data_IF_700013402762
#
_entry.id   IF_700013402762
#
_cell.length_a   1.000
_cell.length_b   1.000
_cell.length_c   1.000
_cell.angle_alpha   90.00
_cell.angle_beta   90.00
_cell.angle_gamma   90.00
#
_symmetry.space_group_name_H-M   'P 1'
#
loop_
_entity.id
_entity.type
_entity.pdbx_description
1 polymer ?
2 polymer ?
3 non-polymer ?
#
# COMPACT_ATOMS: atom_id res chain seq x y z
N UNK A 4 20.39 4.26 25.63
CA UNK A 4 19.80 2.98 25.20
C UNK A 4 20.47 1.80 25.88
N UNK A 5 19.67 0.87 26.39
CA UNK A 5 20.18 -0.29 27.10
C UNK A 5 19.65 -1.57 26.49
N UNK A 6 20.33 -2.66 26.81
CA UNK A 6 19.95 -4.02 26.38
C UNK A 6 19.30 -4.68 27.60
N UNK A 7 17.99 -4.57 27.68
CA UNK A 7 17.21 -5.06 28.81
C UNK A 7 16.00 -5.82 28.31
N UNK A 8 15.27 -6.49 29.21
CA UNK A 8 14.13 -7.32 28.75
C UNK A 8 13.09 -6.55 27.96
N UNK A 9 12.99 -5.23 28.17
CA UNK A 9 12.11 -4.41 27.35
C UNK A 9 12.57 -4.39 25.89
N UNK A 10 13.80 -3.90 25.65
CA UNK A 10 14.30 -3.86 24.28
C UNK A 10 14.24 -5.24 23.64
N UNK A 11 14.60 -6.27 24.40
CA UNK A 11 14.57 -7.62 23.84
C UNK A 11 13.17 -7.99 23.36
N UNK A 12 12.12 -7.51 24.05
CA UNK A 12 10.76 -7.77 23.58
C UNK A 12 10.46 -6.97 22.32
N UNK A 13 10.82 -5.68 22.33
CA UNK A 13 10.75 -4.84 21.14
C UNK A 13 11.33 -5.54 19.92
N UNK A 14 12.58 -6.03 20.03
CA UNK A 14 13.20 -6.71 18.89
C UNK A 14 12.44 -7.96 18.51
N UNK A 15 11.91 -8.68 19.51
CA UNK A 15 11.10 -9.85 19.22
C UNK A 15 9.83 -9.48 18.45
N UNK A 16 9.22 -8.36 18.79
CA UNK A 16 8.05 -7.92 18.03
C UNK A 16 8.47 -7.51 16.62
N UNK A 17 9.56 -6.75 16.52
CA UNK A 17 10.10 -6.39 15.21
C UNK A 17 10.23 -7.59 14.29
N UNK A 18 10.87 -8.66 14.78
CA UNK A 18 11.06 -9.84 13.93
C UNK A 18 9.74 -10.49 13.57
N UNK A 19 8.78 -10.50 14.50
CA UNK A 19 7.50 -11.14 14.20
C UNK A 19 6.75 -10.39 13.11
N UNK A 20 6.74 -9.07 13.18
CA UNK A 20 6.12 -8.27 12.12
C UNK A 20 6.81 -8.52 10.79
N UNK A 21 8.15 -8.51 10.79
CA UNK A 21 8.88 -8.74 9.56
C UNK A 21 8.55 -10.11 8.96
N UNK A 22 8.68 -11.17 9.75
CA UNK A 22 8.34 -12.49 9.25
C UNK A 22 6.92 -12.52 8.71
N UNK A 23 5.98 -11.92 9.44
CA UNK A 23 4.60 -11.90 8.97
C UNK A 23 4.46 -11.08 7.69
N UNK A 24 5.24 -10.00 7.58
CA UNK A 24 5.20 -9.14 6.41
C UNK A 24 5.74 -9.85 5.19
N UNK A 25 6.82 -10.61 5.34
CA UNK A 25 7.38 -11.37 4.22
C UNK A 25 6.34 -12.35 3.67
N UNK A 26 5.63 -13.05 4.55
CA UNK A 26 4.69 -14.04 4.04
C UNK A 26 3.38 -13.42 3.58
N UNK A 27 3.04 -12.23 4.06
CA UNK A 27 1.78 -11.59 3.66
C UNK A 27 1.89 -10.84 2.34
N UNK A 28 3.06 -10.27 2.04
CA UNK A 28 3.18 -9.47 0.83
C UNK A 28 4.11 -10.14 -0.17
N UNK A 29 3.70 -10.25 -1.43
CA UNK A 29 4.48 -11.03 -2.40
C UNK A 29 5.80 -10.38 -2.74
N UNK A 30 5.75 -9.15 -3.23
CA UNK A 30 6.92 -8.44 -3.74
C UNK A 30 7.40 -7.43 -2.69
N UNK A 31 8.38 -7.84 -1.89
CA UNK A 31 8.95 -6.94 -0.89
C UNK A 31 9.81 -5.87 -1.57
N UNK A 32 10.20 -4.87 -0.78
CA UNK A 32 11.07 -3.83 -1.32
C UNK A 32 12.45 -4.38 -1.64
N UNK A 33 12.92 -5.36 -0.88
CA UNK A 33 14.20 -5.99 -1.19
C UNK A 33 14.22 -6.48 -2.63
N UNK A 34 13.21 -7.25 -3.03
CA UNK A 34 13.22 -7.80 -4.39
C UNK A 34 12.93 -6.73 -5.43
N UNK A 35 11.98 -5.84 -5.14
CA UNK A 35 11.66 -4.77 -6.07
C UNK A 35 12.92 -3.98 -6.45
N UNK A 36 13.72 -3.61 -5.44
CA UNK A 36 14.95 -2.88 -5.73
C UNK A 36 15.88 -3.67 -6.65
N UNK A 37 16.07 -4.95 -6.34
CA UNK A 37 16.88 -5.79 -7.22
C UNK A 37 16.35 -5.74 -8.66
N UNK A 38 15.06 -6.01 -8.84
CA UNK A 38 14.48 -5.96 -10.18
C UNK A 38 14.75 -4.61 -10.82
N UNK A 39 14.54 -3.53 -10.06
CA UNK A 39 14.69 -2.18 -10.58
C UNK A 39 16.12 -1.86 -10.99
N UNK A 40 17.09 -2.70 -10.65
CA UNK A 40 18.50 -2.46 -10.96
C UNK A 40 19.11 -3.58 -11.78
N UNK A 41 18.30 -4.48 -12.35
CA UNK A 41 18.81 -5.61 -13.09
C UNK A 41 19.51 -6.67 -12.26
N UNK A 42 19.87 -6.36 -11.01
CA UNK A 42 20.56 -7.30 -10.14
C UNK A 42 19.68 -8.48 -9.76
N UNK A 43 18.93 -9.03 -10.71
CA UNK A 43 17.99 -10.10 -10.42
C UNK A 43 18.21 -11.25 -11.39
N UNK A 44 17.97 -12.46 -10.90
CA UNK A 44 18.02 -13.64 -11.76
C UNK A 44 16.75 -13.82 -12.55
N UNK A 45 15.62 -13.32 -12.04
CA UNK A 45 14.35 -13.40 -12.75
C UNK A 45 14.47 -12.75 -14.12
N UNK A 46 13.45 -12.98 -14.94
CA UNK A 46 13.47 -12.57 -16.34
C UNK A 46 13.97 -11.15 -16.52
N UNK A 47 13.05 -10.19 -16.49
CA UNK A 47 13.31 -8.77 -16.72
C UNK A 47 11.98 -8.13 -17.05
N UNK A 48 11.52 -7.18 -16.24
CA UNK A 48 10.20 -6.58 -16.50
C UNK A 48 10.10 -6.00 -17.91
N UNK A 49 8.97 -6.27 -18.55
CA UNK A 49 8.63 -5.66 -19.84
C UNK A 49 8.29 -4.19 -19.62
N UNK A 50 8.86 -3.31 -20.43
CA UNK A 50 8.71 -1.88 -20.20
C UNK A 50 7.59 -1.34 -21.08
N UNK A 51 6.60 -0.74 -20.44
CA UNK A 51 5.53 -0.05 -21.13
C UNK A 51 5.81 1.44 -21.03
N UNK A 52 6.20 2.04 -22.16
CA UNK A 52 6.57 3.44 -22.20
C UNK A 52 5.81 4.23 -23.26
N UNK A 53 4.98 3.59 -24.08
CA UNK A 53 4.14 4.27 -25.06
C UNK A 53 2.98 3.35 -25.40
N UNK A 54 2.11 3.81 -26.28
CA UNK A 54 0.95 3.02 -26.66
C UNK A 54 1.37 1.70 -27.31
N UNK A 55 2.35 1.73 -28.21
CA UNK A 55 2.78 0.50 -28.87
C UNK A 55 3.28 -0.51 -27.86
N UNK A 56 4.06 -0.06 -26.86
CA UNK A 56 4.56 -0.99 -25.85
C UNK A 56 3.45 -1.44 -24.91
N UNK A 57 2.46 -0.59 -24.64
CA UNK A 57 1.31 -1.03 -23.87
C UNK A 57 0.60 -2.15 -24.59
N UNK A 58 0.18 -1.91 -25.83
CA UNK A 58 -0.47 -2.94 -26.63
C UNK A 58 0.36 -4.22 -26.64
N UNK A 59 1.64 -4.12 -26.99
CA UNK A 59 2.48 -5.31 -26.99
C UNK A 59 2.51 -5.98 -25.62
N UNK A 60 2.65 -5.18 -24.56
CA UNK A 60 2.73 -5.75 -23.22
C UNK A 60 1.47 -6.49 -22.81
N UNK A 61 0.31 -5.97 -23.23
CA UNK A 61 -0.94 -6.66 -22.90
C UNK A 61 -0.94 -8.10 -23.42
N UNK A 62 -0.19 -8.37 -24.48
CA UNK A 62 -0.02 -9.75 -24.94
C UNK A 62 1.02 -10.49 -24.10
N UNK A 63 2.24 -9.97 -24.07
CA UNK A 63 3.40 -10.71 -23.58
C UNK A 63 3.53 -10.69 -22.06
N UNK A 64 2.65 -10.00 -21.34
CA UNK A 64 2.60 -10.07 -19.88
C UNK A 64 1.35 -10.84 -19.49
N UNK A 65 1.52 -11.84 -18.62
CA UNK A 65 0.41 -12.63 -18.10
C UNK A 65 -0.14 -11.93 -16.87
N UNK A 66 -1.16 -11.10 -17.09
CA UNK A 66 -1.84 -10.43 -15.99
C UNK A 66 -2.76 -11.40 -15.27
N UNK A 67 -2.63 -11.46 -13.95
CA UNK A 67 -3.40 -12.38 -13.13
C UNK A 67 -4.91 -12.17 -13.24
N UNK A 68 -5.37 -11.06 -13.81
CA UNK A 68 -6.79 -10.72 -13.75
C UNK A 68 -7.52 -10.83 -15.08
N UNK A 69 -6.85 -10.69 -16.20
CA UNK A 69 -7.53 -10.69 -17.48
C UNK A 69 -7.63 -12.11 -18.00
N UNK A 70 -8.64 -12.37 -18.83
CA UNK A 70 -8.78 -13.63 -19.53
C UNK A 70 -9.18 -13.33 -20.97
N UNK A 71 -8.88 -14.24 -21.90
CA UNK A 71 -9.35 -14.04 -23.27
C UNK A 71 -10.87 -14.06 -23.38
N UNK A 72 -11.56 -14.79 -22.49
CA UNK A 72 -13.00 -14.93 -22.59
C UNK A 72 -13.72 -13.61 -22.31
N UNK A 73 -13.27 -12.88 -21.29
CA UNK A 73 -13.98 -11.66 -20.93
C UNK A 73 -13.60 -10.53 -21.88
N UNK A 74 -14.47 -9.52 -21.94
CA UNK A 74 -14.22 -8.34 -22.74
C UNK A 74 -14.06 -7.13 -21.82
N UNK A 75 -13.03 -6.34 -22.11
CA UNK A 75 -12.64 -5.18 -21.33
C UNK A 75 -12.89 -3.92 -22.15
N UNK A 76 -12.65 -2.78 -21.53
CA UNK A 76 -12.89 -1.51 -22.18
C UNK A 76 -12.08 -1.40 -23.47
N UNK A 77 -12.53 -0.51 -24.35
CA UNK A 77 -11.79 -0.20 -25.56
C UNK A 77 -10.78 0.92 -25.34
N UNK A 78 -10.86 1.62 -24.20
CA UNK A 78 -9.99 2.73 -23.90
C UNK A 78 -8.88 2.27 -22.95
N UNK A 79 -7.63 2.47 -23.36
CA UNK A 79 -6.51 1.97 -22.58
C UNK A 79 -6.55 2.54 -21.17
N UNK A 80 -6.84 3.84 -21.04
CA UNK A 80 -6.93 4.46 -19.72
C UNK A 80 -7.83 3.65 -18.80
N UNK A 81 -8.97 3.18 -19.30
CA UNK A 81 -9.92 2.43 -18.47
C UNK A 81 -9.39 1.04 -18.15
N UNK A 82 -8.85 0.34 -19.15
CA UNK A 82 -8.25 -0.96 -18.89
C UNK A 82 -7.20 -0.87 -17.78
N UNK A 83 -6.29 0.09 -17.89
CA UNK A 83 -5.24 0.24 -16.88
C UNK A 83 -5.86 0.49 -15.52
N UNK A 84 -6.89 1.34 -15.46
CA UNK A 84 -7.57 1.56 -14.18
C UNK A 84 -8.17 0.26 -13.65
N UNK A 85 -8.65 -0.62 -14.54
CA UNK A 85 -9.25 -1.88 -14.09
C UNK A 85 -8.23 -2.76 -13.40
N UNK A 86 -7.09 -3.00 -14.04
CA UNK A 86 -6.06 -3.80 -13.40
C UNK A 86 -5.63 -3.24 -12.06
N UNK A 87 -5.56 -1.90 -11.95
CA UNK A 87 -5.22 -1.30 -10.67
C UNK A 87 -6.27 -1.60 -9.62
N UNK A 88 -7.55 -1.62 -10.01
CA UNK A 88 -8.62 -2.03 -9.10
C UNK A 88 -8.41 -3.46 -8.62
N UNK A 89 -8.22 -4.40 -9.57
CA UNK A 89 -7.94 -5.77 -9.21
C UNK A 89 -6.77 -5.86 -8.23
N UNK A 90 -5.68 -5.13 -8.53
CA UNK A 90 -4.52 -5.17 -7.66
C UNK A 90 -4.83 -4.58 -6.29
N UNK A 91 -5.64 -3.51 -6.26
CA UNK A 91 -6.01 -2.90 -4.99
C UNK A 91 -6.84 -3.85 -4.13
N UNK A 92 -7.81 -4.52 -4.75
CA UNK A 92 -8.63 -5.49 -4.02
C UNK A 92 -7.74 -6.57 -3.44
N UNK A 93 -6.84 -7.13 -4.25
CA UNK A 93 -5.87 -8.07 -3.69
C UNK A 93 -5.05 -7.43 -2.57
N UNK A 94 -4.62 -6.17 -2.76
CA UNK A 94 -3.86 -5.52 -1.71
C UNK A 94 -4.66 -5.45 -0.41
N UNK A 95 -5.97 -5.20 -0.50
CA UNK A 95 -6.77 -5.10 0.71
C UNK A 95 -6.68 -6.41 1.51
N UNK A 96 -6.64 -7.55 0.81
CA UNK A 96 -6.61 -8.82 1.50
C UNK A 96 -5.25 -9.11 2.12
N UNK A 97 -4.17 -8.81 1.40
CA UNK A 97 -2.85 -8.96 1.99
C UNK A 97 -2.75 -8.14 3.27
N UNK A 98 -3.21 -6.89 3.21
CA UNK A 98 -3.10 -6.01 4.36
C UNK A 98 -3.95 -6.52 5.51
N UNK A 99 -5.18 -6.95 5.20
CA UNK A 99 -6.04 -7.56 6.21
C UNK A 99 -5.34 -8.75 6.86
N UNK A 100 -4.77 -9.64 6.05
CA UNK A 100 -4.06 -10.77 6.61
C UNK A 100 -2.90 -10.31 7.48
N UNK A 101 -2.16 -9.29 7.03
CA UNK A 101 -1.06 -8.79 7.83
C UNK A 101 -1.56 -8.23 9.15
N UNK A 102 -2.65 -7.46 9.10
CA UNK A 102 -3.23 -6.90 10.32
C UNK A 102 -3.49 -8.00 11.35
N UNK A 103 -4.03 -9.14 10.92
CA UNK A 103 -4.35 -10.21 11.85
C UNK A 103 -3.10 -10.77 12.52
N UNK A 104 -1.93 -10.58 11.93
CA UNK A 104 -0.70 -11.03 12.57
C UNK A 104 -0.17 -10.04 13.59
N UNK A 105 -0.69 -8.82 13.65
CA UNK A 105 -0.19 -7.85 14.61
C UNK A 105 -0.66 -8.27 16.00
N UNK A 106 0.26 -8.55 16.92
CA UNK A 106 -0.16 -8.96 18.27
C UNK A 106 -1.19 -8.02 18.87
N UNK A 107 -2.35 -8.56 19.26
CA UNK A 107 -3.41 -7.82 19.87
C UNK A 107 -4.54 -7.44 18.93
N UNK A 108 -4.25 -7.29 17.63
CA UNK A 108 -5.25 -6.77 16.71
C UNK A 108 -6.50 -7.62 16.72
N UNK A 109 -6.34 -8.93 16.56
CA UNK A 109 -7.49 -9.84 16.49
C UNK A 109 -8.37 -9.72 17.73
N UNK A 110 -7.78 -9.48 18.90
CA UNK A 110 -8.51 -9.31 20.14
C UNK A 110 -9.00 -7.88 20.34
N UNK A 111 -9.23 -7.14 19.26
CA UNK A 111 -9.90 -5.86 19.36
C UNK A 111 -11.37 -6.04 19.01
N UNK A 112 -12.18 -5.04 19.34
CA UNK A 112 -13.55 -5.02 18.87
C UNK A 112 -13.57 -5.20 17.36
N UNK A 113 -14.28 -6.24 16.89
CA UNK A 113 -14.34 -6.50 15.46
C UNK A 113 -14.74 -5.24 14.69
N UNK A 114 -15.76 -4.52 15.19
CA UNK A 114 -16.16 -3.28 14.53
C UNK A 114 -15.01 -2.29 14.44
N UNK A 115 -14.18 -2.22 15.48
CA UNK A 115 -13.03 -1.33 15.42
C UNK A 115 -11.96 -1.86 14.47
N UNK A 116 -11.75 -3.18 14.44
CA UNK A 116 -10.87 -3.76 13.44
C UNK A 116 -11.24 -3.30 12.06
N UNK A 117 -12.54 -3.37 11.74
CA UNK A 117 -13.01 -2.93 10.43
C UNK A 117 -12.62 -1.47 10.21
N UNK A 118 -12.81 -0.63 11.22
CA UNK A 118 -12.53 0.80 11.06
C UNK A 118 -11.05 1.05 10.82
N UNK A 119 -10.18 0.36 11.56
CA UNK A 119 -8.75 0.56 11.34
C UNK A 119 -8.36 0.16 9.92
N UNK A 120 -8.93 -0.95 9.44
CA UNK A 120 -8.60 -1.42 8.10
C UNK A 120 -9.14 -0.48 7.03
N UNK A 121 -10.39 -0.03 7.17
CA UNK A 121 -10.95 0.89 6.19
C UNK A 121 -10.04 2.08 5.96
N UNK A 122 -9.47 2.63 7.02
CA UNK A 122 -8.67 3.84 6.92
C UNK A 122 -7.19 3.57 6.65
N UNK A 123 -6.66 2.46 7.16
CA UNK A 123 -5.23 2.21 7.01
C UNK A 123 -4.86 1.67 5.65
N UNK A 124 -5.82 0.99 4.98
CA UNK A 124 -5.49 0.24 3.77
C UNK A 124 -4.86 1.15 2.73
N UNK A 125 -5.46 2.31 2.46
CA UNK A 125 -4.95 3.14 1.37
C UNK A 125 -3.62 3.77 1.73
N UNK A 126 -3.45 4.20 2.98
CA UNK A 126 -2.16 4.71 3.38
C UNK A 126 -1.09 3.65 3.20
N UNK A 127 -1.40 2.41 3.56
CA UNK A 127 -0.42 1.34 3.41
C UNK A 127 -0.17 1.03 1.94
N UNK A 128 -1.22 1.13 1.12
CA UNK A 128 -1.05 0.88 -0.31
C UNK A 128 -0.01 1.85 -0.89
N UNK A 129 -0.16 3.14 -0.61
CA UNK A 129 0.78 4.10 -1.19
C UNK A 129 2.15 4.00 -0.55
N UNK A 130 2.22 3.69 0.75
CA UNK A 130 3.51 3.39 1.36
C UNK A 130 4.24 2.30 0.57
N UNK A 131 3.58 1.16 0.36
CA UNK A 131 4.24 0.01 -0.25
C UNK A 131 4.40 0.17 -1.76
N UNK A 132 3.53 0.97 -2.39
CA UNK A 132 3.73 1.33 -3.78
C UNK A 132 5.10 1.99 -3.99
N UNK A 133 5.53 2.84 -3.06
CA UNK A 133 6.84 3.47 -3.21
C UNK A 133 7.94 2.44 -3.38
N UNK A 134 7.79 1.26 -2.75
CA UNK A 134 8.82 0.24 -2.86
C UNK A 134 9.01 -0.18 -4.31
N UNK A 135 7.97 -0.02 -5.12
CA UNK A 135 7.95 -0.46 -6.50
C UNK A 135 8.27 0.66 -7.46
N UNK A 136 8.54 1.86 -6.97
CA UNK A 136 8.72 3.03 -7.82
C UNK A 136 10.17 3.51 -7.79
N UNK A 137 10.66 3.92 -8.95
CA UNK A 137 11.75 4.88 -9.05
C UNK A 137 11.20 6.11 -9.77
N UNK A 138 12.06 7.07 -10.07
CA UNK A 138 11.56 8.29 -10.67
C UNK A 138 11.18 8.12 -12.14
N UNK A 139 11.47 6.96 -12.73
CA UNK A 139 11.11 6.69 -14.12
C UNK A 139 9.77 5.97 -14.28
N UNK A 140 9.34 5.19 -13.29
CA UNK A 140 8.12 4.42 -13.44
C UNK A 140 7.90 3.52 -12.24
N UNK A 141 6.99 2.55 -12.43
CA UNK A 141 6.55 1.68 -11.35
C UNK A 141 6.45 0.25 -11.85
N UNK A 142 6.93 -0.69 -11.04
CA UNK A 142 6.76 -2.10 -11.32
C UNK A 142 5.28 -2.48 -11.23
N UNK A 143 4.82 -3.30 -12.17
CA UNK A 143 3.45 -3.77 -12.20
C UNK A 143 3.44 -5.28 -12.39
N UNK A 144 2.24 -5.85 -12.27
CA UNK A 144 2.03 -7.28 -12.49
C UNK A 144 3.11 -8.09 -11.77
N UNK A 145 3.23 -7.80 -10.47
CA UNK A 145 4.19 -8.44 -9.58
C UNK A 145 5.57 -8.58 -10.23
N UNK A 146 6.01 -7.49 -10.86
CA UNK A 146 7.37 -7.41 -11.35
C UNK A 146 7.58 -7.82 -12.80
N UNK A 147 6.59 -8.42 -13.45
CA UNK A 147 6.74 -8.77 -14.85
C UNK A 147 6.67 -7.57 -15.77
N UNK A 148 6.09 -6.46 -15.30
CA UNK A 148 5.97 -5.27 -16.11
C UNK A 148 6.50 -4.05 -15.38
N UNK A 149 6.81 -3.03 -16.17
CA UNK A 149 7.29 -1.74 -15.68
C UNK A 149 6.64 -0.66 -16.53
N UNK A 150 5.82 0.17 -15.91
CA UNK A 150 5.08 1.22 -16.60
C UNK A 150 5.68 2.57 -16.23
N UNK A 151 6.02 3.37 -17.23
CA UNK A 151 6.79 4.57 -16.96
C UNK A 151 5.91 5.69 -16.42
N UNK A 152 6.54 6.56 -15.64
CA UNK A 152 5.87 7.75 -15.11
C UNK A 152 5.27 8.59 -16.21
N UNK A 153 6.03 8.86 -17.27
CA UNK A 153 5.55 9.74 -18.33
C UNK A 153 4.40 9.11 -19.10
N UNK A 154 4.43 7.79 -19.30
CA UNK A 154 3.31 7.15 -19.99
C UNK A 154 2.03 7.31 -19.18
N UNK A 155 2.10 7.07 -17.87
CA UNK A 155 0.92 7.26 -17.03
C UNK A 155 0.47 8.71 -17.05
N UNK A 156 1.41 9.66 -17.04
CA UNK A 156 1.07 11.07 -17.10
C UNK A 156 0.39 11.44 -18.42
N UNK A 157 0.55 10.63 -19.46
CA UNK A 157 -0.01 10.97 -20.76
C UNK A 157 -1.40 10.38 -20.99
N UNK A 158 -1.91 9.57 -20.08
CA UNK A 158 -3.29 9.13 -20.19
C UNK A 158 -4.21 10.34 -20.22
N UNK A 159 -5.30 10.23 -20.97
CA UNK A 159 -6.22 11.35 -21.09
C UNK A 159 -6.78 11.75 -19.73
N UNK A 160 -7.00 13.05 -19.55
CA UNK A 160 -7.63 13.52 -18.33
C UNK A 160 -8.93 12.74 -18.11
N UNK A 161 -9.29 12.43 -16.86
CA UNK A 161 -8.54 12.80 -15.66
C UNK A 161 -7.54 11.72 -15.23
N UNK A 162 -7.46 10.63 -15.99
CA UNK A 162 -6.69 9.47 -15.56
C UNK A 162 -5.20 9.80 -15.46
N UNK A 163 -4.70 10.66 -16.33
CA UNK A 163 -3.29 10.99 -16.34
C UNK A 163 -2.84 11.72 -15.10
N UNK A 164 -3.76 11.94 -14.16
CA UNK A 164 -3.48 12.68 -12.95
C UNK A 164 -3.51 11.82 -11.70
N UNK A 165 -3.75 10.51 -11.83
CA UNK A 165 -3.91 9.68 -10.64
C UNK A 165 -2.58 9.31 -10.01
N UNK A 166 -1.60 8.94 -10.83
CA UNK A 166 -0.34 8.41 -10.30
C UNK A 166 0.68 9.49 -9.95
N UNK A 167 0.67 10.61 -10.67
CA UNK A 167 1.61 11.69 -10.42
C UNK A 167 1.82 11.92 -8.93
N UNK A 168 0.76 12.26 -8.18
CA UNK A 168 0.94 12.48 -6.73
C UNK A 168 1.64 11.33 -6.03
N UNK A 169 1.43 10.09 -6.46
CA UNK A 169 2.08 8.97 -5.81
C UNK A 169 3.57 8.93 -6.12
N UNK A 170 3.95 9.16 -7.39
CA UNK A 170 5.37 9.30 -7.71
C UNK A 170 5.99 10.41 -6.89
N UNK A 171 5.34 11.58 -6.86
CA UNK A 171 5.83 12.69 -6.06
C UNK A 171 6.14 12.23 -4.63
N UNK A 172 5.18 11.58 -4.00
CA UNK A 172 5.36 11.12 -2.63
C UNK A 172 6.48 10.08 -2.55
N UNK A 173 6.59 9.20 -3.55
CA UNK A 173 7.52 8.08 -3.47
C UNK A 173 8.97 8.56 -3.50
N UNK A 174 9.26 9.60 -4.29
CA UNK A 174 10.61 10.11 -4.36
C UNK A 174 11.04 10.64 -3.01
N UNK A 175 10.18 11.41 -2.35
CA UNK A 175 10.50 11.89 -1.00
C UNK A 175 10.63 10.73 -0.02
N UNK A 176 9.71 9.76 -0.10
CA UNK A 176 9.69 8.69 0.89
C UNK A 176 10.87 7.73 0.69
N UNK A 177 11.18 7.39 -0.57
CA UNK A 177 12.31 6.49 -0.83
C UNK A 177 13.65 7.13 -0.48
N UNK A 178 13.73 8.46 -0.40
CA UNK A 178 14.96 9.07 0.07
C UNK A 178 15.19 8.76 1.55
N UNK A 179 14.17 8.36 2.29
CA UNK A 179 14.39 7.88 3.65
C UNK A 179 15.22 6.60 3.67
N UNK A 180 15.21 5.85 2.56
CA UNK A 180 15.99 4.61 2.47
C UNK A 180 15.57 3.59 3.51
N UNK A 181 14.25 3.45 3.72
CA UNK A 181 13.75 2.40 4.58
C UNK A 181 13.92 1.03 3.91
N UNK A 182 14.10 0.01 4.73
CA UNK A 182 14.10 -1.36 4.23
C UNK A 182 12.85 -2.08 4.76
N UNK A 183 12.68 -3.33 4.34
CA UNK A 183 11.46 -4.05 4.70
C UNK A 183 11.28 -4.14 6.21
N UNK A 184 12.38 -4.35 6.94
CA UNK A 184 12.30 -4.45 8.39
C UNK A 184 11.75 -3.18 9.00
N UNK A 185 12.20 -2.02 8.52
CA UNK A 185 11.59 -0.76 8.91
C UNK A 185 10.12 -0.70 8.48
N UNK A 186 9.86 -1.04 7.21
CA UNK A 186 8.52 -0.87 6.67
C UNK A 186 7.49 -1.73 7.41
N UNK A 187 7.85 -2.98 7.71
CA UNK A 187 6.95 -3.88 8.43
C UNK A 187 6.40 -3.20 9.69
N UNK A 188 7.27 -2.56 10.48
CA UNK A 188 6.79 -1.92 11.71
C UNK A 188 6.01 -0.67 11.37
N UNK A 189 6.49 0.11 10.39
CA UNK A 189 5.82 1.35 10.04
C UNK A 189 4.35 1.12 9.68
N UNK A 190 4.07 0.17 8.80
CA UNK A 190 2.69 -0.02 8.38
C UNK A 190 1.84 -0.58 9.53
N UNK A 191 2.45 -1.33 10.44
CA UNK A 191 1.73 -1.73 11.65
C UNK A 191 1.32 -0.51 12.47
N UNK A 192 2.22 0.47 12.59
CA UNK A 192 1.87 1.70 13.28
C UNK A 192 0.69 2.38 12.60
N UNK A 193 0.70 2.43 11.26
CA UNK A 193 -0.39 3.04 10.52
C UNK A 193 -1.72 2.34 10.84
N UNK A 194 -1.73 1.01 10.78
CA UNK A 194 -2.98 0.29 10.97
C UNK A 194 -3.59 0.60 12.33
N UNK A 195 -2.75 0.79 13.34
CA UNK A 195 -3.25 0.95 14.71
C UNK A 195 -3.24 2.41 15.15
N UNK A 196 -3.73 3.29 14.29
CA UNK A 196 -3.95 4.69 14.62
C UNK A 196 -5.25 4.81 15.41
N UNK A 197 -5.14 5.20 16.68
CA UNK A 197 -6.29 5.38 17.54
C UNK A 197 -7.11 6.62 17.29
N UNK A 198 -6.75 7.44 16.29
CA UNK A 198 -7.49 8.65 15.97
C UNK A 198 -8.31 8.52 14.69
N UNK A 199 -8.64 7.29 14.28
CA UNK A 199 -9.51 7.14 13.11
C UNK A 199 -10.95 7.46 13.50
N UNK A 200 -11.70 8.14 12.64
CA UNK A 200 -13.12 8.40 12.92
C UNK A 200 -13.87 7.12 13.23
N UNK A 201 -14.83 7.21 14.15
CA UNK A 201 -15.75 6.13 14.40
C UNK A 201 -15.24 5.03 15.31
N UNK A 202 -14.02 5.14 15.84
CA UNK A 202 -13.57 4.13 16.79
C UNK A 202 -14.37 4.23 18.08
N UNK A 203 -14.53 3.10 18.75
CA UNK A 203 -15.30 3.01 19.99
C UNK A 203 -14.46 2.63 21.18
N UNK A 204 -13.56 1.67 21.04
CA UNK A 204 -12.76 1.16 22.13
C UNK A 204 -11.30 1.54 21.86
N UNK A 205 -11.00 2.82 22.08
CA UNK A 205 -9.72 3.37 21.62
C UNK A 205 -8.56 2.90 22.49
N UNK A 206 -8.75 2.84 23.79
CA UNK A 206 -7.68 2.56 24.75
C UNK A 206 -6.81 1.40 24.26
N UNK A 207 -7.36 0.19 24.10
CA UNK A 207 -6.51 -0.95 23.71
C UNK A 207 -5.79 -0.73 22.39
N UNK A 208 -6.29 0.17 21.53
CA UNK A 208 -5.63 0.45 20.26
C UNK A 208 -4.37 1.26 20.50
N UNK A 209 -4.47 2.32 21.31
CA UNK A 209 -3.31 3.13 21.63
C UNK A 209 -2.27 2.33 22.39
N UNK A 210 -2.71 1.41 23.25
CA UNK A 210 -1.76 0.56 23.96
C UNK A 210 -0.94 -0.28 22.97
N UNK A 211 -1.57 -0.72 21.89
CA UNK A 211 -0.83 -1.47 20.88
C UNK A 211 0.06 -0.52 20.08
N UNK A 212 -0.51 0.58 19.60
CA UNK A 212 0.28 1.50 18.80
C UNK A 212 1.50 2.02 19.56
N UNK A 213 1.41 2.13 20.88
CA UNK A 213 2.56 2.59 21.65
C UNK A 213 3.70 1.57 21.57
N UNK A 214 3.40 0.29 21.77
CA UNK A 214 4.41 -0.75 21.57
C UNK A 214 5.00 -0.65 20.18
N UNK A 215 4.14 -0.69 19.16
CA UNK A 215 4.58 -0.55 17.79
C UNK A 215 5.51 0.65 17.63
N UNK A 216 5.16 1.78 18.27
CA UNK A 216 5.97 2.99 18.13
C UNK A 216 7.33 2.84 18.81
N UNK A 217 7.37 2.19 19.97
CA UNK A 217 8.65 1.91 20.60
C UNK A 217 9.48 0.97 19.72
N UNK A 218 8.85 -0.11 19.24
CA UNK A 218 9.59 -1.06 18.42
C UNK A 218 10.13 -0.40 17.17
N UNK A 219 9.39 0.57 16.62
CA UNK A 219 9.85 1.25 15.41
C UNK A 219 11.06 2.12 15.70
N UNK A 220 10.97 2.97 16.72
CA UNK A 220 12.09 3.85 17.04
C UNK A 220 13.35 3.03 17.30
N UNK A 221 13.25 2.02 18.16
CA UNK A 221 14.39 1.14 18.39
C UNK A 221 14.90 0.55 17.09
N UNK A 222 13.98 0.15 16.20
CA UNK A 222 14.40 -0.39 14.92
C UNK A 222 15.17 0.64 14.11
N UNK A 223 14.66 1.87 14.06
CA UNK A 223 15.33 2.91 13.27
C UNK A 223 16.70 3.25 13.86
N UNK A 224 16.80 3.31 15.19
CA UNK A 224 18.07 3.63 15.81
C UNK A 224 19.10 2.55 15.52
N UNK A 225 18.67 1.28 15.53
CA UNK A 225 19.61 0.19 15.28
C UNK A 225 19.99 0.09 13.81
N UNK A 226 19.08 0.47 12.91
CA UNK A 226 19.23 0.15 11.50
C UNK A 226 19.71 1.32 10.65
N UNK A 227 19.67 2.55 11.17
CA UNK A 227 20.07 3.74 10.42
C UNK A 227 20.98 4.61 11.27
N UNK A 228 22.18 4.12 11.58
CA UNK A 228 23.10 4.91 12.43
C UNK A 228 23.40 6.29 11.89
N UNK A 229 23.52 6.44 10.57
CA UNK A 229 23.95 7.68 9.94
C UNK A 229 22.77 8.58 9.56
N UNK A 230 21.70 8.60 10.35
CA UNK A 230 20.58 9.49 10.01
C UNK A 230 19.70 9.59 11.25
N UNK A 231 20.03 10.55 12.11
CA UNK A 231 19.12 10.86 13.20
C UNK A 231 17.91 11.63 12.64
N UNK A 232 16.88 11.75 13.47
CA UNK A 232 15.62 12.36 13.09
C UNK A 232 14.78 11.44 12.20
N UNK A 233 15.26 10.24 11.87
CA UNK A 233 14.51 9.37 10.98
C UNK A 233 13.13 9.06 11.54
N UNK A 234 13.05 8.91 12.87
CA UNK A 234 11.78 8.60 13.50
C UNK A 234 10.77 9.72 13.29
N UNK A 235 11.19 10.97 13.54
CA UNK A 235 10.30 12.10 13.35
C UNK A 235 9.89 12.25 11.89
N UNK A 236 10.88 12.26 10.98
CA UNK A 236 10.57 12.37 9.56
C UNK A 236 9.56 11.31 9.13
N UNK A 237 9.70 10.10 9.66
CA UNK A 237 8.81 9.02 9.25
C UNK A 237 7.39 9.27 9.76
N UNK A 238 7.26 9.68 11.02
CA UNK A 238 5.94 10.05 11.52
C UNK A 238 5.32 11.15 10.69
N UNK A 239 6.12 12.14 10.28
CA UNK A 239 5.57 13.20 9.44
C UNK A 239 4.98 12.63 8.15
N UNK A 240 5.61 11.61 7.58
CA UNK A 240 5.09 11.04 6.35
C UNK A 240 3.69 10.47 6.55
N UNK A 241 3.37 9.97 7.76
CA UNK A 241 2.01 9.52 8.01
C UNK A 241 1.01 10.64 7.76
N UNK A 242 1.40 11.87 8.10
CA UNK A 242 0.62 13.03 7.72
C UNK A 242 0.44 13.10 6.20
N UNK A 243 1.55 13.14 5.46
CA UNK A 243 1.45 13.26 4.01
C UNK A 243 0.62 12.14 3.40
N UNK A 244 0.64 10.94 4.00
CA UNK A 244 -0.17 9.86 3.46
C UNK A 244 -1.65 10.17 3.56
N UNK A 245 -2.08 10.78 4.67
CA UNK A 245 -3.49 11.14 4.79
C UNK A 245 -3.88 12.18 3.74
N UNK A 246 -2.96 13.05 3.36
CA UNK A 246 -3.29 14.08 2.38
C UNK A 246 -3.42 13.46 0.99
N UNK A 247 -2.46 12.63 0.58
CA UNK A 247 -2.58 12.03 -0.75
C UNK A 247 -3.81 11.13 -0.83
N UNK A 248 -4.21 10.52 0.29
CA UNK A 248 -5.40 9.68 0.28
C UNK A 248 -6.64 10.54 0.04
N UNK A 249 -6.77 11.63 0.81
CA UNK A 249 -7.83 12.60 0.57
C UNK A 249 -7.85 13.02 -0.90
N UNK A 250 -6.73 13.51 -1.39
CA UNK A 250 -6.65 13.96 -2.78
C UNK A 250 -7.03 12.86 -3.74
N UNK A 251 -6.56 11.63 -3.52
CA UNK A 251 -6.89 10.54 -4.42
C UNK A 251 -8.40 10.31 -4.46
N UNK A 252 -9.05 10.28 -3.31
CA UNK A 252 -10.49 10.06 -3.26
C UNK A 252 -11.21 11.17 -4.01
N UNK A 253 -10.85 12.42 -3.73
CA UNK A 253 -11.51 13.56 -4.37
C UNK A 253 -11.44 13.45 -5.88
N UNK A 254 -10.24 13.31 -6.42
CA UNK A 254 -10.10 13.08 -7.85
C UNK A 254 -10.95 11.90 -8.30
N UNK A 255 -11.07 10.87 -7.46
CA UNK A 255 -11.86 9.70 -7.83
C UNK A 255 -13.31 10.07 -8.10
N UNK A 256 -13.81 11.12 -7.46
CA UNK A 256 -15.16 11.60 -7.74
C UNK A 256 -15.23 12.21 -9.14
N UNK A 257 -14.17 12.88 -9.58
CA UNK A 257 -14.15 13.41 -10.93
C UNK A 257 -14.34 12.28 -11.94
N UNK A 258 -13.70 11.13 -11.69
CA UNK A 258 -13.95 9.94 -12.48
C UNK A 258 -15.42 9.62 -12.40
N UNK A 259 -15.88 9.20 -11.22
CA UNK A 259 -17.29 8.98 -10.97
C UNK A 259 -18.07 10.16 -11.54
N UNK A 260 -19.34 9.95 -11.87
CA UNK A 260 -20.13 10.96 -12.55
C UNK A 260 -19.65 11.09 -14.01
N UNK A 261 -18.57 11.83 -14.23
CA UNK A 261 -18.09 12.17 -15.57
C UNK A 261 -17.57 10.97 -16.35
N UNK A 262 -17.65 9.76 -15.81
CA UNK A 262 -17.32 8.54 -16.52
C UNK A 262 -18.42 7.52 -16.27
N UNK A 263 -18.50 6.51 -17.15
CA UNK A 263 -19.53 5.49 -17.00
C UNK A 263 -19.09 4.15 -17.57
N UNK A 264 -17.98 4.12 -18.31
CA UNK A 264 -17.52 2.86 -18.88
C UNK A 264 -16.98 1.91 -17.81
N UNK A 265 -16.57 2.42 -16.65
CA UNK A 265 -16.08 1.61 -15.56
C UNK A 265 -16.88 1.87 -14.29
N UNK A 266 -16.74 0.95 -13.34
CA UNK A 266 -17.29 1.14 -12.00
C UNK A 266 -16.27 0.61 -11.00
N UNK A 267 -16.58 0.82 -9.72
CA UNK A 267 -15.65 0.53 -8.64
C UNK A 267 -16.07 -0.77 -7.96
N UNK A 268 -15.12 -1.69 -7.84
CA UNK A 268 -15.36 -2.94 -7.13
C UNK A 268 -16.00 -2.64 -5.77
N UNK A 269 -16.99 -3.43 -5.36
CA UNK A 269 -17.67 -3.14 -4.07
C UNK A 269 -16.73 -3.00 -2.89
N UNK A 270 -15.67 -3.80 -2.81
CA UNK A 270 -14.76 -3.66 -1.68
C UNK A 270 -14.20 -2.24 -1.64
N UNK A 271 -13.78 -1.73 -2.80
CA UNK A 271 -13.26 -0.36 -2.89
C UNK A 271 -14.33 0.66 -2.53
N UNK A 272 -15.59 0.42 -2.92
CA UNK A 272 -16.67 1.33 -2.54
C UNK A 272 -16.87 1.34 -1.04
N UNK A 273 -16.83 0.17 -0.41
CA UNK A 273 -16.90 0.10 1.05
C UNK A 273 -15.84 1.00 1.68
N UNK A 274 -14.64 1.01 1.12
CA UNK A 274 -13.56 1.77 1.72
C UNK A 274 -13.72 3.26 1.46
N UNK A 275 -13.78 3.66 0.18
CA UNK A 275 -13.89 5.08 -0.13
C UNK A 275 -15.14 5.72 0.48
N UNK A 276 -16.13 4.92 0.86
CA UNK A 276 -17.46 5.34 1.28
C UNK A 276 -17.49 6.68 2.03
N UNK A 277 -17.74 6.63 3.33
CA UNK A 277 -17.77 7.84 4.15
C UNK A 277 -16.39 8.14 4.69
N UNK A 278 -15.43 8.22 3.77
CA UNK A 278 -14.03 8.32 4.17
C UNK A 278 -13.77 9.66 4.83
N UNK A 279 -13.29 10.63 4.05
CA UNK A 279 -12.96 11.94 4.57
C UNK A 279 -13.97 12.98 4.11
N UNK B 2 -26.67 -2.30 10.66
CA UNK B 2 -26.59 -1.62 9.37
C UNK B 2 -25.15 -1.60 8.81
N UNK B 3 -24.65 -2.76 8.38
CA UNK B 3 -23.23 -2.88 8.06
C UNK B 3 -22.89 -2.15 6.77
N UNK B 4 -22.07 -1.11 6.87
CA UNK B 4 -21.59 -0.37 5.72
C UNK B 4 -20.34 -0.97 5.09
N UNK B 5 -19.72 -1.97 5.73
CA UNK B 5 -18.50 -2.59 5.23
C UNK B 5 -18.61 -4.12 5.37
N UNK B 6 -19.61 -4.71 4.70
CA UNK B 6 -19.85 -6.15 4.83
C UNK B 6 -18.66 -6.96 4.36
N UNK B 7 -18.07 -6.59 3.22
CA UNK B 7 -16.94 -7.36 2.69
C UNK B 7 -15.76 -7.32 3.65
N UNK B 8 -15.35 -6.12 4.07
CA UNK B 8 -14.25 -6.01 5.02
C UNK B 8 -14.55 -6.82 6.27
N UNK B 9 -15.80 -6.78 6.70
CA UNK B 9 -16.21 -7.52 7.89
C UNK B 9 -16.02 -9.02 7.67
N UNK B 10 -16.47 -9.52 6.51
CA UNK B 10 -16.28 -10.92 6.16
C UNK B 10 -14.79 -11.27 6.12
N UNK B 11 -14.00 -10.44 5.43
CA UNK B 11 -12.56 -10.64 5.37
C UNK B 11 -11.96 -10.80 6.77
N UNK B 12 -12.37 -9.96 7.71
CA UNK B 12 -11.82 -10.02 9.05
C UNK B 12 -12.32 -11.24 9.82
N UNK B 13 -13.47 -11.79 9.46
CA UNK B 13 -14.05 -12.91 10.18
C UNK B 13 -13.50 -14.27 9.76
N UNK B 14 -12.58 -14.33 8.81
CA UNK B 14 -12.11 -15.62 8.31
C UNK B 14 -10.58 -15.71 8.29
X LIG C 1 -4.98 3.86 -8.50
X LIG C 1 -4.83 3.23 -7.42
X LIG C 1 -5.76 2.50 -6.97
X LIG C 1 -3.53 3.36 -6.62
X LIG C 1 -2.97 2.11 -6.28
X LIG C 1 -2.22 1.36 -7.21
X LIG C 1 -1.54 1.96 -8.26
X LIG C 1 -0.80 1.18 -9.16
X LIG C 1 -2.17 -0.02 -7.07
X LIG C 1 -2.90 -0.71 -5.93
X LIG C 1 -1.44 -0.80 -7.95
X LIG C 1 -0.77 -0.20 -8.99
X LIG C 1 0.17 -1.25 -10.15
X LIG C 1 -0.94 -2.02 -11.35
X LIG C 1 -0.84 -3.56 -11.36
X LIG C 1 0.44 -3.97 -10.94
X LIG C 1 0.56 -4.77 -9.79
X LIG C 1 1.39 -4.07 -8.71
X LIG C 1 -1.13 -4.05 -12.78
X LIG C 1 -1.99 -3.12 -13.37
X LIG C 1 -2.38 -3.24 -14.72
X LIG C 1 -1.76 -2.51 -15.72
X LIG C 1 -2.17 -2.64 -17.04
X LIG C 1 -3.22 -3.50 -17.35
X LIG C 1 -3.70 -3.66 -18.79
X LIG C 1 -4.62 -2.69 -19.06
X LIG C 1 -4.31 -4.88 -18.94
X LIG C 1 -2.62 -3.53 -19.63
X LIG C 1 -3.85 -4.21 -16.36
X LIG C 1 -3.43 -4.09 -15.04
X LIG C 1 -2.89 3.85 -7.16
X LIG C 1 -3.71 3.86 -5.81
X LIG C 1 -1.55 2.88 -8.37
X LIG C 1 -0.35 1.58 -9.86
X LIG C 1 -2.51 -0.44 -5.09
X LIG C 1 -2.82 -1.68 -6.03
X LIG C 1 -3.83 -0.45 -5.95
X LIG C 1 -1.42 -1.71 -7.85
X LIG C 1 -1.86 -1.78 -11.13
X LIG C 1 -0.73 -1.69 -12.23
X LIG C 1 -1.50 -3.93 -10.75
X LIG C 1 0.99 -5.61 -10.03
X LIG C 1 -0.32 -4.96 -9.44
X LIG C 1 2.30 -3.93 -9.04
X LIG C 1 0.99 -3.20 -8.50
X LIG C 1 1.41 -4.61 -7.91
X LIG C 1 -1.56 -4.92 -12.75
X LIG C 1 -0.31 -4.11 -13.29
X LIG C 1 -1.05 -1.95 -15.50
X LIG C 1 -1.75 -2.16 -17.71
X LIG C 1 -4.55 -4.79 -16.57
X LIG C 1 -3.85 -4.57 -14.37
#
# INVERSE_FOLDING_TARGET
GSHMQLNPESADLRALAKHLYDSYIKSFPLTKAKARAILTGKTTDKSPFVIYDMNSLMMGEDKIKFKHITPLQEQSKEVAIRIFQGCQFRSVEAVQEITEYAKSIPGFVNLDLNDQVTLLKYGVHEIIYTMLASLMNKDGVLISEGQGFMTREFLKSLRKPFGDFMEPKFEFAVKFNALELDDSDLAIFIAVIILSGDRPGLLNVKPIEDIQDNLLQALELQLKLNHPESSQLFAKLLQKMTDLRQIVTEHVQLLQVIKKTETDMSLHPLLQEIYKDLY
LTERHKILHRLLQEG
KKB O5 C18 O4 C17 O3 C16 C15 C14 C19 C20 C21 C13 S1 C12 C3 O1 C2 C1 C4 O2 C5 C11 C10 C8 C9 F3 F2 F1 C7 C6 H2 H3 H4 H5 H6 H7 H8 H9 H10 H11 H12 H13 H14 H15 H16 H17 H18 H19 H20 H21 H22 H23
#
